data_IF_351117260975
#
_entry.id   IF_351117260975
#
_cell.length_a   1.000
_cell.length_b   1.000
_cell.length_c   1.000
_cell.angle_alpha   90.00
_cell.angle_beta   90.00
_cell.angle_gamma   90.00
#
_symmetry.space_group_name_H-M   'P 1'
#
loop_
_entity.id
_entity.type
_entity.pdbx_description
1 polymer ?
#
# COMPACT_ATOMS: atom_id res chain seq x y z
N UNK A 1 -10.64 -13.59 38.81
CA UNK A 1 -9.39 -12.43 39.15
C UNK A 1 -8.25 -13.08 38.81
N UNK A 2 -7.62 -13.06 38.05
CA UNK A 2 -6.41 -11.89 37.37
C UNK A 2 -4.93 -12.59 37.52
N UNK A 3 -4.99 -12.59 36.32
CA UNK A 3 -3.78 -12.20 35.63
C UNK A 3 -1.93 -12.11 36.12
N UNK A 4 -1.78 -13.30 35.19
CA UNK A 4 -0.36 -13.73 34.77
C UNK A 4 0.14 -13.22 33.23
N UNK A 5 0.22 -11.85 33.04
CA UNK A 5 0.86 -11.62 31.45
C UNK A 5 1.30 -10.29 31.78
N UNK A 6 2.59 -9.75 31.31
CA UNK A 6 2.82 -8.72 31.53
C UNK A 6 4.40 -8.59 32.32
N UNK A 7 5.26 -8.95 32.17
CA UNK A 7 6.53 -8.28 32.84
C UNK A 7 7.62 -8.39 31.54
N UNK A 8 6.90 -8.21 30.49
CA UNK A 8 7.63 -8.30 29.03
C UNK A 8 7.29 -6.63 28.36
N UNK A 9 6.28 -6.37 28.85
CA UNK A 9 5.86 -4.59 28.50
C UNK A 9 6.69 -3.52 28.93
N UNK A 10 7.36 -3.61 29.75
CA UNK A 10 8.13 -2.36 30.35
C UNK A 10 9.82 -2.47 29.91
N UNK A 11 10.20 -2.91 29.48
CA UNK A 11 11.38 -2.61 28.77
C UNK A 11 11.46 -2.02 26.99
N UNK A 12 10.33 -1.68 26.64
CA UNK A 12 10.60 -1.09 24.89
C UNK A 12 10.01 0.54 25.15
N UNK A 13 10.36 0.83 25.91
CA UNK A 13 9.40 2.45 26.16
C UNK A 13 10.61 3.10 27.11
N UNK A 14 11.30 3.15 26.23
CA UNK A 14 13.41 3.53 26.82
C UNK A 14 13.81 3.85 25.49
N UNK A 15 13.21 3.86 24.43
CA UNK A 15 13.93 4.31 23.02
C UNK A 15 13.48 5.81 22.61
N UNK A 16 12.49 6.29 23.12
CA UNK A 16 11.54 7.16 22.22
C UNK A 16 11.76 8.40 22.90
N UNK A 17 12.86 8.74 24.24
CA UNK A 17 13.47 9.65 24.41
C UNK A 17 13.93 10.68 23.60
N UNK A 18 13.40 11.51 22.69
CA UNK A 18 14.01 12.80 22.44
C UNK A 18 14.87 13.72 23.11
N UNK A 19 16.07 14.22 22.72
CA UNK A 19 17.06 15.01 23.63
C UNK A 19 16.35 16.64 23.55
N UNK A 20 16.28 16.69 24.74
CA UNK A 20 16.25 18.73 25.00
C UNK A 20 16.95 19.23 23.84
N UNK A 21 16.24 20.21 23.50
CA UNK A 21 16.69 21.45 22.46
C UNK A 21 17.75 22.23 23.23
N UNK A 22 18.99 22.74 22.59
CA UNK A 22 19.62 23.62 23.11
C UNK A 22 19.30 25.02 23.45
N UNK A 23 19.53 25.30 24.88
CA UNK A 23 19.39 26.79 24.97
C UNK A 23 20.16 27.60 24.16
N UNK A 24 19.64 28.61 23.47
CA UNK A 24 19.83 29.75 22.66
C UNK A 24 19.06 30.50 24.08
N UNK A 25 20.70 31.52 24.34
CA UNK A 25 20.39 32.86 25.62
C UNK A 25 20.53 34.05 24.70
N UNK A 26 19.21 34.68 24.52
CA UNK A 26 18.95 36.05 24.33
C UNK A 26 18.75 37.04 25.20
N UNK A 27 19.75 37.65 26.02
CA UNK A 27 19.71 38.99 26.54
C UNK A 27 19.48 39.71 25.23
N UNK A 28 18.73 40.61 24.96
CA UNK A 28 18.09 42.01 25.05
C UNK A 28 16.37 42.64 25.27
N UNK A 29 16.33 44.04 25.75
CA UNK A 29 15.10 44.49 25.99
C UNK A 29 13.94 43.86 26.11
N UNK A 30 13.34 44.61 27.46
CA UNK A 30 12.52 44.57 27.94
C UNK A 30 11.49 46.08 27.06
N UNK A 31 9.81 44.87 26.45
CA UNK A 31 8.98 46.88 25.99
C UNK A 31 9.03 47.21 27.60
N UNK A 32 8.11 49.07 27.12
CA UNK A 32 7.47 49.48 28.13
C UNK A 32 5.93 48.93 28.26
N UNK A 33 5.65 49.26 29.83
CA UNK A 33 4.23 48.75 30.53
C UNK A 33 2.91 49.79 29.79
N UNK A 34 1.74 48.44 29.02
CA UNK A 34 0.82 49.08 28.55
C UNK A 34 -0.13 49.73 29.11
N UNK A 35 -0.63 50.87 28.31
CA UNK A 35 -1.81 51.80 29.14
C UNK A 35 -3.05 51.05 29.04
N UNK A 36 -3.64 51.05 30.10
CA UNK A 36 -5.17 50.06 30.47
C UNK A 36 -6.03 51.37 29.58
N UNK A 37 -6.81 50.66 28.61
CA UNK A 37 -8.15 51.26 27.98
C UNK A 37 -8.91 50.23 28.80
N UNK A 38 -10.53 50.66 28.81
CA UNK A 38 -11.83 49.82 29.78
C UNK A 38 -12.32 49.87 28.06
N UNK A 39 -12.72 48.78 28.09
CA UNK A 39 -13.58 47.97 27.18
C UNK A 39 -14.72 48.31 26.86
N UNK A 40 -15.34 48.32 25.82
CA UNK A 40 -17.03 47.70 26.02
C UNK A 40 -17.11 46.64 24.51
N UNK A 41 -18.00 45.78 25.31
CA UNK A 41 -18.21 44.79 24.51
C UNK A 41 -18.70 44.77 23.61
N UNK A 42 -18.55 44.37 22.28
CA UNK A 42 -19.27 44.44 20.67
C UNK A 42 -19.78 42.84 20.69
N UNK A 43 -20.47 41.79 20.68
CA UNK A 43 -20.67 40.57 20.48
C UNK A 43 -21.47 40.90 19.11
N UNK A 44 -20.98 40.29 17.91
CA UNK A 44 -20.99 39.71 16.72
C UNK A 44 -20.62 38.55 15.99
N UNK A 45 -21.52 38.44 15.70
CA UNK A 45 -21.51 36.50 15.07
C UNK A 45 -20.02 36.38 14.11
N UNK A 46 -19.37 36.03 13.75
CA UNK A 46 -18.22 35.06 13.18
C UNK A 46 -18.77 35.27 11.51
N UNK A 47 -17.78 35.96 11.36
CA UNK A 47 -17.15 35.95 9.65
C UNK A 47 -16.73 34.86 9.44
N UNK A 48 -16.28 34.23 9.99
CA UNK A 48 -15.45 32.85 10.28
C UNK A 48 -16.66 31.79 9.24
N UNK A 49 -17.82 31.98 10.20
CA UNK A 49 -18.93 30.99 9.75
C UNK A 49 -19.13 31.14 8.02
N UNK A 50 -19.39 32.65 7.82
CA UNK A 50 -20.04 33.10 6.46
C UNK A 50 -18.87 32.83 5.29
N UNK A 51 -17.25 32.86 5.61
CA UNK A 51 -16.40 32.36 4.62
C UNK A 51 -16.53 30.94 4.85
N UNK A 52 -16.26 29.95 5.78
CA UNK A 52 -16.25 28.46 5.49
C UNK A 52 -17.29 28.05 4.55
N UNK A 53 -18.81 28.49 4.36
CA UNK A 53 -19.84 28.07 3.69
C UNK A 53 -20.05 28.74 2.68
N UNK A 54 -19.70 30.07 2.28
CA UNK A 54 -19.50 30.99 0.99
C UNK A 54 -18.73 29.83 -0.31
N UNK A 55 -17.38 29.20 0.86
CA UNK A 55 -16.31 28.62 -0.48
C UNK A 55 -16.75 27.83 -1.03
N UNK A 56 -17.67 26.84 -0.34
CA UNK A 56 -18.34 25.15 -0.27
C UNK A 56 -18.77 25.33 -1.11
N UNK A 57 -19.39 26.42 -1.59
CA UNK A 57 -20.71 26.60 -2.59
C UNK A 57 -19.72 26.78 -3.91
N UNK A 58 -18.70 26.99 -4.31
CA UNK A 58 -18.48 27.53 -5.60
C UNK A 58 -16.56 26.21 -5.90
N UNK A 59 -16.87 25.45 -4.75
CA UNK A 59 -15.80 24.22 -5.00
C UNK A 59 -16.35 22.80 -4.92
N UNK A 60 -17.57 23.28 -5.34
CA UNK A 60 -18.83 21.66 -5.74
C UNK A 60 -18.39 21.66 -7.01
N UNK A 61 -17.65 21.70 -7.65
CA UNK A 61 -17.09 21.01 -8.58
C UNK A 61 -17.53 19.60 -8.57
N UNK A 62 -18.52 18.84 -9.39
CA UNK A 62 -19.04 17.81 -9.61
C UNK A 62 -17.05 17.92 -10.66
N UNK A 63 -16.03 17.41 -10.34
CA UNK A 63 -14.67 16.74 -10.93
C UNK A 63 -14.82 14.90 -10.81
N UNK A 64 -15.77 14.44 -11.32
CA UNK A 64 -15.56 13.46 -12.18
C UNK A 64 -14.17 12.67 -11.23
N UNK A 65 -15.27 11.96 -10.43
CA UNK A 65 -14.51 10.46 -10.25
C UNK A 65 -16.01 9.93 -10.69
N UNK A 66 -16.09 9.68 -12.22
CA UNK A 66 -15.49 8.49 -12.58
C UNK A 66 -15.18 9.01 -14.25
N UNK A 67 -13.09 8.96 -14.26
CA UNK A 67 -12.83 8.96 -15.66
C UNK A 67 -12.82 7.00 -15.63
N UNK A 68 -12.92 6.23 -16.64
CA UNK A 68 -13.26 5.02 -17.05
C UNK A 68 -11.18 5.48 -16.67
N UNK A 69 -10.45 4.88 -16.04
CA UNK A 69 -9.45 4.14 -15.59
C UNK A 69 -9.08 3.17 -16.35
N UNK A 70 -8.91 2.94 -17.51
CA UNK A 70 -8.35 1.98 -18.36
C UNK A 70 -7.35 1.38 -17.42
N UNK A 71 -7.67 0.72 -16.68
CA UNK A 71 -7.05 -0.53 -15.86
C UNK A 71 -5.72 -0.75 -16.07
N UNK A 72 -4.72 -0.04 -16.94
CA UNK A 72 -3.40 -0.41 -17.34
C UNK A 72 -2.27 -0.85 -16.59
N UNK A 73 -1.39 -1.21 -17.17
CA UNK A 73 -0.21 -1.43 -16.36
C UNK A 73 0.26 -0.42 -15.00
N UNK A 74 -0.20 0.92 -15.63
CA UNK A 74 -0.01 1.89 -14.23
C UNK A 74 -0.63 1.68 -13.21
N UNK A 75 -1.62 1.03 -12.99
CA UNK A 75 -2.63 0.43 -11.70
C UNK A 75 -2.19 -0.34 -11.11
N UNK A 76 -1.68 -1.36 -11.67
CA UNK A 76 -0.92 -2.69 -11.12
C UNK A 76 0.59 -2.78 -10.69
N UNK A 77 1.42 -1.31 -10.83
CA UNK A 77 2.61 -0.89 -10.82
C UNK A 77 2.75 -0.02 -9.72
N UNK A 78 1.66 1.01 -9.81
CA UNK A 78 1.78 2.23 -8.91
C UNK A 78 1.97 1.84 -7.35
N UNK A 79 0.82 0.77 -6.96
CA UNK A 79 0.72 0.24 -5.72
C UNK A 79 1.71 -1.04 -5.18
N UNK A 80 2.30 -0.73 -4.38
CA UNK A 80 3.58 -1.70 -3.51
C UNK A 80 2.95 -3.11 -3.29
N UNK A 81 1.69 -2.98 -2.86
CA UNK A 81 0.44 -4.56 -2.27
C UNK A 81 0.53 -4.87 -3.63
N UNK A 82 -0.25 -3.83 -4.73
CA UNK A 82 -0.61 -4.43 -5.78
C UNK A 82 0.25 -5.26 -6.73
N UNK A 83 1.63 -4.59 -6.68
CA UNK A 83 2.58 -4.87 -7.51
C UNK A 83 3.03 -6.18 -7.56
N UNK A 84 3.59 -6.40 -5.81
CA UNK A 84 4.17 -7.65 -5.50
C UNK A 84 2.89 -8.75 -5.58
N UNK A 85 1.44 -8.55 -4.93
CA UNK A 85 0.48 -9.68 -5.56
C UNK A 85 0.30 -9.91 -6.85
N UNK A 86 0.28 -8.99 -7.70
CA UNK A 86 0.65 -9.62 -8.83
C UNK A 86 2.00 -10.08 -9.47
N UNK A 87 2.76 -10.14 -8.95
CA UNK A 87 3.94 -11.00 -9.69
C UNK A 87 4.09 -12.58 -8.85
N UNK A 88 3.36 -12.26 -7.90
CA UNK A 88 3.51 -13.78 -7.07
C UNK A 88 2.19 -14.52 -8.06
N UNK A 89 1.36 -14.22 -8.36
CA UNK A 89 -0.04 -14.64 -9.22
C UNK A 89 0.31 -14.77 -10.72
N UNK A 90 1.57 -13.58 -11.36
CA UNK A 90 2.04 -13.86 -12.79
C UNK A 90 2.88 -15.24 -12.21
N UNK A 91 4.05 -15.16 -11.29
CA UNK A 91 4.82 -16.59 -11.42
C UNK A 91 4.06 -17.47 -11.46
N UNK A 92 2.74 -17.76 -10.27
CA UNK A 92 2.11 -19.16 -10.68
C UNK A 92 1.16 -19.45 -11.82
N UNK A 93 1.23 -18.21 -12.20
CA UNK A 93 0.31 -18.15 -13.73
C UNK A 93 1.07 -18.81 -14.87
N UNK A 94 2.65 -18.22 -14.81
CA UNK A 94 3.57 -18.06 -16.09
C UNK A 94 3.88 -19.87 -15.66
N UNK A 95 4.18 -20.41 -15.03
CA UNK A 95 4.83 -21.69 -13.91
C UNK A 95 4.12 -22.36 -14.63
N UNK A 96 2.60 -22.47 -14.11
CA UNK A 96 1.70 -23.59 -14.64
C UNK A 96 1.65 -23.50 -16.25
N UNK A 97 1.40 -22.44 -16.73
CA UNK A 97 1.34 -22.35 -18.53
C UNK A 97 2.79 -22.61 -19.24
N UNK A 98 3.80 -22.33 -18.84
CA UNK A 98 5.30 -22.77 -19.40
C UNK A 98 5.60 -24.22 -19.21
N UNK A 99 5.11 -24.85 -18.18
CA UNK A 99 5.29 -26.32 -17.96
C UNK A 99 4.48 -26.98 -19.32
N UNK A 100 3.36 -27.09 -19.25
CA UNK A 100 2.52 -27.29 -20.11
C UNK A 100 2.74 -26.88 -21.16
N UNK A 101 3.22 -25.68 -21.91
CA UNK A 101 3.13 -25.49 -23.05
C UNK A 101 4.44 -25.82 -23.57
N UNK A 102 5.81 -26.03 -22.79
CA UNK A 102 7.12 -26.70 -23.28
C UNK A 102 6.89 -28.23 -23.25
N UNK A 103 6.41 -28.76 -22.82
CA UNK A 103 6.07 -30.36 -22.96
C UNK A 103 5.46 -30.47 -24.33
N UNK A 104 4.49 -29.42 -24.45
CA UNK A 104 3.27 -29.79 -25.92
C UNK A 104 4.75 -29.29 -26.76
N UNK A 105 5.68 -28.46 -27.00
CA UNK A 105 6.52 -27.91 -27.88
C UNK A 105 7.44 -29.39 -28.13
N UNK A 106 7.82 -29.63 -27.36
CA UNK A 106 8.81 -30.61 -26.82
C UNK A 106 8.20 -32.08 -27.72
N UNK A 107 7.30 -32.10 -27.53
CA UNK A 107 6.21 -33.54 -27.88
C UNK A 107 6.50 -33.26 -28.75
N UNK A 108 5.92 -32.40 -29.60
CA UNK A 108 5.63 -31.55 -31.56
C UNK A 108 6.83 -32.05 -32.14
N UNK A 109 8.26 -31.63 -31.76
CA UNK A 109 9.12 -31.91 -32.45
C UNK A 109 10.27 -33.02 -32.31
N UNK A 110 9.62 -33.76 -31.09
CA UNK A 110 10.29 -34.82 -30.55
C UNK A 110 9.24 -36.16 -31.38
N UNK A 111 8.10 -35.71 -31.88
CA UNK A 111 7.20 -36.88 -32.15
C UNK A 111 8.16 -38.18 -33.14
N UNK A 112 7.47 -39.59 -32.07
CA UNK A 112 8.24 -40.68 -32.92
C UNK A 112 9.60 -41.00 -32.25
N UNK A 113 10.08 -40.09 -31.70
CA UNK A 113 11.10 -40.36 -30.94
C UNK A 113 11.19 -40.43 -29.28
N UNK A 114 10.27 -40.25 -28.52
CA UNK A 114 9.82 -40.45 -27.25
C UNK A 114 9.45 -41.61 -26.74
N UNK A 115 9.70 -42.09 -25.63
CA UNK A 115 9.60 -43.29 -25.03
C UNK A 115 8.19 -43.72 -24.86
N UNK A 116 7.54 -42.66 -24.29
CA UNK A 116 5.67 -42.29 -24.42
C UNK A 116 5.43 -42.93 -26.09
N UNK A 117 5.90 -42.66 -27.14
CA UNK A 117 5.29 -43.46 -28.35
C UNK A 117 5.95 -44.70 -28.57
N UNK A 118 7.57 -45.31 -27.85
CA UNK A 118 7.81 -46.20 -28.83
C UNK A 118 6.79 -47.57 -27.38
N UNK A 119 6.85 -47.13 -26.19
CA UNK A 119 6.82 -48.25 -24.99
C UNK A 119 5.13 -48.89 -25.64
N UNK A 120 4.55 -48.84 -25.95
CA UNK A 120 3.01 -49.46 -26.38
C UNK A 120 3.44 -50.53 -27.04
N UNK A 121 4.81 -50.66 -27.56
CA UNK A 121 5.59 -51.87 -28.95
C UNK A 121 6.18 -52.86 -27.87
N UNK A 122 6.25 -52.25 -26.29
CA UNK A 122 7.02 -53.52 -25.98
C UNK A 122 6.57 -53.79 -24.61
N UNK A 123 5.41 -53.27 -24.06
CA UNK A 123 4.31 -53.28 -23.31
C UNK A 123 3.33 -55.01 -23.66
N UNK A 124 3.24 -54.48 -24.48
CA UNK A 124 2.05 -55.77 -25.46
C UNK A 124 2.74 -57.11 -25.68
N UNK A 125 4.38 -56.79 -26.17
CA UNK A 125 5.21 -57.98 -26.33
C UNK A 125 5.28 -58.69 -24.82
N UNK A 126 4.88 -58.00 -23.46
CA UNK A 126 5.66 -58.57 -22.39
C UNK A 126 4.12 -59.11 -21.79
N UNK A 127 2.98 -59.01 -22.23
CA UNK A 127 1.94 -59.68 -21.88
C UNK A 127 1.70 -60.86 -22.47
N UNK A 128 2.15 -60.79 -23.61
CA UNK A 128 2.16 -62.77 -24.96
C UNK A 128 3.02 -63.56 -24.38
N UNK A 129 4.32 -63.22 -23.01
CA UNK A 129 4.62 -64.12 -22.55
C UNK A 129 4.09 -65.41 -21.59
#
# INVERSE_FOLDING_TARGET
MGSRASLAALRADSLLRRPPASTCDSTSAQPPPPLRTPSPTLRSHNVRHCLVRLQASFLALPYARDAPANPGLSSLIKRNYVFLTTVFVGAFAVQMSFDSASDKIWDSVNKGRQWKDIKHKYVEASDDE
#
